data_IF_030948186431
#
_entry.id   IF_030948186431
#
_cell.length_a   1.000
_cell.length_b   1.000
_cell.length_c   1.000
_cell.angle_alpha   90.00
_cell.angle_beta   90.00
_cell.angle_gamma   90.00
#
_symmetry.space_group_name_H-M   'P 1'
#
loop_
_entity.id
_entity.type
_entity.pdbx_description
1 polymer ?
#
# COMPACT_ATOMS: atom_id res chain seq x y z
N UNK A 1 -5.35 -54.52 -37.34
CA UNK A 1 -4.67 -55.24 -36.26
C UNK A 1 -3.98 -53.47 -35.68
N UNK A 2 -4.69 -53.25 -34.69
CA UNK A 2 -4.10 -53.21 -33.48
C UNK A 2 -2.68 -52.33 -33.15
N UNK A 3 -1.85 -51.17 -32.58
CA UNK A 3 -2.27 -50.77 -31.14
C UNK A 3 -2.35 -49.32 -30.91
N UNK A 4 -3.32 -49.66 -29.96
CA UNK A 4 -3.50 -48.40 -28.94
C UNK A 4 -2.29 -47.77 -28.11
N UNK A 5 -1.77 -46.60 -27.87
CA UNK A 5 -1.61 -45.92 -26.52
C UNK A 5 0.23 -46.61 -26.20
N UNK A 6 1.02 -45.66 -26.22
CA UNK A 6 2.32 -45.39 -25.43
C UNK A 6 2.34 -43.97 -25.53
N UNK A 7 1.41 -43.28 -24.56
CA UNK A 7 2.18 -43.19 -23.44
C UNK A 7 2.98 -42.16 -23.22
N UNK A 8 2.89 -40.54 -23.30
CA UNK A 8 2.86 -39.98 -22.18
C UNK A 8 4.25 -40.32 -21.13
N UNK A 9 4.69 -40.51 -21.51
CA UNK A 9 6.09 -40.68 -20.89
C UNK A 9 7.20 -39.65 -21.00
N UNK A 10 7.26 -38.18 -21.27
CA UNK A 10 8.38 -37.34 -21.86
C UNK A 10 8.34 -36.14 -21.04
N UNK A 11 7.08 -36.10 -19.61
CA UNK A 11 7.79 -35.09 -18.74
C UNK A 11 7.23 -34.96 -17.75
N UNK A 12 7.99 -36.01 -16.76
CA UNK A 12 8.32 -35.53 -15.31
C UNK A 12 9.74 -35.36 -14.84
N UNK A 13 10.63 -34.47 -15.75
CA UNK A 13 11.79 -34.24 -15.09
C UNK A 13 11.64 -32.54 -14.20
N UNK A 14 10.97 -32.47 -13.78
CA UNK A 14 10.76 -31.49 -12.99
C UNK A 14 10.32 -31.61 -11.28
N UNK A 15 11.20 -32.83 -10.92
CA UNK A 15 10.51 -33.01 -9.52
C UNK A 15 11.75 -33.51 -9.08
N UNK A 16 12.56 -33.43 -9.22
CA UNK A 16 13.81 -34.12 -8.22
C UNK A 16 14.51 -33.20 -7.65
N UNK A 17 14.59 -31.86 -7.59
CA UNK A 17 14.98 -31.29 -6.09
C UNK A 17 14.24 -30.84 -5.38
N UNK A 18 13.40 -31.89 -4.89
CA UNK A 18 12.71 -31.83 -3.12
C UNK A 18 14.39 -31.58 -2.36
N UNK A 19 14.73 -30.17 -1.97
CA UNK A 19 15.77 -29.96 -1.21
C UNK A 19 15.02 -30.31 0.32
N UNK A 20 15.86 -31.73 0.61
CA UNK A 20 15.01 -32.05 2.11
C UNK A 20 15.21 -30.86 2.99
N UNK A 21 13.93 -30.41 3.51
CA UNK A 21 13.36 -29.35 4.42
C UNK A 21 14.17 -30.40 5.60
N UNK A 22 14.79 -29.84 6.31
CA UNK A 22 15.21 -30.15 7.52
C UNK A 22 13.71 -30.22 8.48
N UNK A 23 13.69 -31.17 8.92
CA UNK A 23 12.35 -31.46 9.78
C UNK A 23 12.63 -31.05 11.14
N UNK A 24 13.04 -29.59 11.35
CA UNK A 24 12.73 -28.64 12.30
C UNK A 24 11.25 -27.97 12.28
N UNK A 25 11.28 -28.40 13.45
CA UNK A 25 9.55 -27.71 14.00
C UNK A 25 9.25 -26.13 12.99
N UNK A 26 8.13 -26.12 12.71
CA UNK A 26 7.69 -24.52 12.01
C UNK A 26 7.99 -23.32 13.29
N UNK A 27 8.85 -22.76 13.08
CA UNK A 27 9.34 -21.83 14.23
C UNK A 27 8.01 -20.59 14.16
N UNK A 28 7.91 -20.32 15.30
CA UNK A 28 6.66 -19.18 15.24
C UNK A 28 7.09 -17.95 15.14
N UNK A 29 5.74 -17.25 14.66
CA UNK A 29 6.32 -16.41 14.25
C UNK A 29 7.18 -15.46 14.95
N UNK A 30 7.28 -15.19 16.03
CA UNK A 30 8.01 -15.03 17.53
C UNK A 30 9.58 -15.24 17.47
N UNK A 31 9.62 -16.28 16.61
CA UNK A 31 11.07 -16.49 15.98
C UNK A 31 11.43 -15.66 15.12
N UNK A 32 10.97 -15.64 13.95
CA UNK A 32 11.61 -14.58 12.83
C UNK A 32 11.31 -13.20 13.62
N UNK A 33 10.60 -13.06 14.58
CA UNK A 33 10.50 -11.03 14.45
C UNK A 33 11.62 -10.94 15.81
N UNK A 34 11.99 -11.95 16.25
CA UNK A 34 13.46 -11.29 17.54
C UNK A 34 14.72 -12.76 17.31
N UNK A 35 15.28 -12.91 15.99
CA UNK A 35 16.44 -14.31 16.03
C UNK A 35 17.46 -14.22 17.22
N UNK A 36 17.91 -15.35 17.54
CA UNK A 36 18.98 -15.03 18.60
C UNK A 36 20.24 -14.47 17.89
N UNK A 37 20.91 -13.71 18.54
CA UNK A 37 22.27 -13.23 17.66
C UNK A 37 23.59 -14.25 17.55
N UNK A 38 23.63 -14.76 16.01
CA UNK A 38 24.45 -15.50 15.54
C UNK A 38 25.70 -14.76 15.47
N UNK A 39 26.92 -14.43 16.09
CA UNK A 39 27.95 -13.80 15.60
C UNK A 39 28.46 -14.63 14.33
N UNK A 40 28.17 -14.28 13.13
CA UNK A 40 28.60 -14.36 11.36
C UNK A 40 27.93 -12.65 11.24
N UNK A 41 29.24 -11.65 11.12
CA UNK A 41 28.81 -10.33 9.95
C UNK A 41 28.16 -10.72 8.85
N UNK A 42 28.35 -11.95 7.96
CA UNK A 42 27.62 -11.94 6.86
C UNK A 42 26.00 -11.57 7.35
N UNK A 43 25.67 -12.86 8.32
CA UNK A 43 23.91 -13.44 8.50
C UNK A 43 23.62 -12.24 8.86
N UNK A 44 24.37 -10.39 9.58
CA UNK A 44 23.45 -9.06 10.08
C UNK A 44 23.37 -8.56 8.47
N UNK A 45 24.40 -8.42 7.49
CA UNK A 45 23.48 -7.82 6.04
C UNK A 45 22.35 -8.66 5.87
N UNK A 46 22.46 -10.03 5.55
CA UNK A 46 21.19 -10.40 5.10
C UNK A 46 19.74 -10.28 6.09
N UNK A 47 20.01 -10.70 6.86
CA UNK A 47 18.78 -10.06 7.99
C UNK A 47 18.33 -9.00 8.00
N UNK A 48 19.28 -7.57 7.90
CA UNK A 48 19.16 -6.25 7.70
C UNK A 48 18.31 -6.42 6.28
N UNK A 49 19.11 -6.25 5.35
CA UNK A 49 18.19 -6.52 4.31
C UNK A 49 16.82 -7.29 3.83
N UNK A 50 16.52 -8.35 4.57
CA UNK A 50 15.06 -8.69 4.91
C UNK A 50 14.18 -8.24 5.69
N UNK A 51 14.61 -7.75 6.58
CA UNK A 51 14.14 -6.66 7.11
C UNK A 51 13.78 -5.37 6.46
N UNK A 52 14.36 -5.02 6.06
CA UNK A 52 13.94 -3.79 5.31
C UNK A 52 12.83 -4.29 4.14
N UNK A 53 13.67 -5.26 3.49
CA UNK A 53 12.30 -5.88 2.36
C UNK A 53 10.99 -6.03 2.98
N UNK A 54 10.88 -6.94 4.00
CA UNK A 54 9.47 -6.92 4.82
C UNK A 54 8.87 -5.85 5.27
N UNK A 55 9.76 -5.00 5.97
CA UNK A 55 9.16 -3.85 6.19
C UNK A 55 8.89 -3.16 4.44
N UNK A 56 9.19 -2.92 3.84
CA UNK A 56 8.36 -2.10 2.69
C UNK A 56 7.46 -3.19 1.91
N UNK A 57 7.53 -4.87 2.16
CA UNK A 57 6.08 -5.57 1.75
C UNK A 57 4.90 -5.10 2.67
N UNK A 58 5.38 -5.19 3.64
CA UNK A 58 4.07 -4.99 4.89
C UNK A 58 3.67 -3.50 4.84
N UNK A 59 4.82 -2.85 4.49
CA UNK A 59 3.79 -0.88 4.36
C UNK A 59 2.82 -1.22 3.27
N UNK A 60 3.58 -1.87 2.27
CA UNK A 60 2.74 -1.31 0.93
C UNK A 60 1.31 -2.06 1.05
N UNK A 61 1.42 -3.53 1.77
CA UNK A 61 0.21 -4.34 1.98
C UNK A 61 -0.91 -3.64 2.57
N UNK A 62 -0.26 -3.24 3.75
CA UNK A 62 -1.61 -2.35 5.11
C UNK A 62 -1.79 -1.20 4.55
N UNK A 63 -0.90 -0.18 3.60
CA UNK A 63 -1.71 0.45 2.73
C UNK A 63 -3.17 0.21 1.71
N UNK A 64 -2.68 -1.29 1.22
CA UNK A 64 -3.67 -1.17 0.18
C UNK A 64 -5.12 -1.72 0.85
N UNK A 65 -4.60 -2.38 2.08
CA UNK A 65 -5.66 -3.27 2.82
C UNK A 65 -6.50 -1.85 3.69
N UNK A 66 -5.91 -0.72 3.90
CA UNK A 66 -6.53 -0.22 4.36
C UNK A 66 -7.80 1.11 3.57
N UNK A 67 -6.45 0.74 2.35
CA UNK A 67 -7.47 1.48 1.03
C UNK A 67 -8.52 0.93 0.28
N UNK A 68 -8.58 -0.26 0.48
CA UNK A 68 -9.83 -1.25 0.26
C UNK A 68 -10.67 -1.05 1.17
N UNK A 69 -10.71 -0.83 2.79
CA UNK A 69 -11.70 -0.71 3.31
C UNK A 69 -12.10 0.86 3.16
N UNK A 70 -11.11 1.83 3.42
CA UNK A 70 -11.83 2.77 3.04
C UNK A 70 -12.95 3.05 1.86
N UNK A 71 -12.44 2.63 0.96
CA UNK A 71 -12.76 2.52 -0.70
C UNK A 71 -14.27 2.01 -0.63
N UNK A 72 -14.59 0.49 0.21
CA UNK A 72 -15.77 -0.08 0.74
C UNK A 72 -16.86 0.88 1.44
N UNK A 73 -16.16 1.63 2.69
CA UNK A 73 -17.26 2.88 3.08
C UNK A 73 -17.43 3.87 2.44
N UNK A 74 -16.41 4.62 1.22
CA UNK A 74 -16.94 5.29 0.38
C UNK A 74 -18.07 5.11 -0.28
N UNK A 75 -18.25 3.74 -0.85
CA UNK A 75 -19.08 3.12 -1.77
C UNK A 75 -20.34 2.91 -0.85
N UNK A 76 -20.24 2.57 0.06
CA UNK A 76 -21.55 2.68 0.75
C UNK A 76 -21.99 3.61 1.42
N UNK A 77 -21.22 4.81 1.30
CA UNK A 77 -22.30 6.21 1.88
C UNK A 77 -22.26 6.78 0.50
N UNK A 78 -22.17 6.85 -0.61
CA UNK A 78 -22.55 6.80 -2.18
C UNK A 78 -23.28 8.34 -2.60
N UNK A 79 -24.70 7.57 -2.24
CA UNK A 79 -25.55 8.61 -2.42
C UNK A 79 -25.17 10.10 -1.72
N UNK A 80 -25.01 9.49 -0.01
CA UNK A 80 -24.76 11.25 0.46
C UNK A 80 -23.02 11.70 0.49
N UNK A 81 -22.15 11.16 -0.49
CA UNK A 81 -21.31 11.87 -0.84
C UNK A 81 -21.61 12.54 -2.37
N UNK A 82 -22.64 11.75 -3.19
CA UNK A 82 -22.90 12.59 -4.75
C UNK A 82 -23.84 13.45 -4.56
N UNK A 83 -25.04 13.47 -3.46
CA UNK A 83 -25.42 14.70 -2.65
C UNK A 83 -24.76 15.82 -2.38
N UNK A 84 -23.74 15.66 -1.41
CA UNK A 84 -22.85 16.40 -0.49
C UNK A 84 -22.11 17.33 -1.69
N UNK A 85 -21.72 16.81 -2.24
CA UNK A 85 -20.35 16.97 -3.52
C UNK A 85 -21.02 17.17 -4.72
N UNK A 86 -22.20 17.45 -5.00
CA UNK A 86 -23.22 17.90 -6.24
C UNK A 86 -22.12 19.02 -6.69
N UNK A 87 -21.61 18.97 -7.73
CA UNK A 87 -21.05 20.58 -8.43
C UNK A 87 -21.99 20.71 -9.72
N UNK A 88 -22.80 19.88 -10.29
CA UNK A 88 -23.35 20.55 -11.48
C UNK A 88 -24.18 21.52 -11.28
N UNK A 89 -24.61 21.48 -9.74
CA UNK A 89 -25.10 23.55 -9.60
C UNK A 89 -24.45 24.38 -10.03
N UNK A 90 -23.16 24.04 -9.52
CA UNK A 90 -21.99 25.28 -9.79
C UNK A 90 -21.53 25.36 -10.98
N UNK A 91 -21.79 24.57 -12.16
CA UNK A 91 -21.14 24.68 -13.55
C UNK A 91 -21.54 26.27 -14.15
N UNK A 92 -21.00 27.02 -14.71
CA UNK A 92 -21.76 28.06 -15.34
C UNK A 92 -22.47 27.25 -16.78
N UNK A 93 -23.68 28.37 -17.41
CA UNK A 93 -24.18 27.79 -18.80
C UNK A 93 -23.22 27.74 -19.80
N UNK A 94 -22.35 28.13 -19.65
CA UNK A 94 -21.43 27.67 -20.90
C UNK A 94 -20.52 26.75 -20.49
N UNK A 95 -20.50 25.97 -19.40
CA UNK A 95 -19.65 24.85 -18.93
C UNK A 95 -18.77 24.66 -18.19
N UNK A 96 -17.96 25.85 -17.74
CA UNK A 96 -16.92 26.16 -16.85
C UNK A 96 -17.13 25.42 -15.47
N UNK A 97 -16.45 24.85 -15.15
CA UNK A 97 -15.82 24.53 -13.81
C UNK A 97 -15.41 25.95 -13.02
N UNK A 98 -16.29 25.98 -11.75
CA UNK A 98 -15.85 28.09 -11.03
C UNK A 98 -14.25 26.92 -10.43
N UNK A 99 -13.73 28.73 -10.53
CA UNK A 99 -12.11 28.27 -9.48
C UNK A 99 -12.49 28.08 -8.38
N UNK A 100 -11.41 27.37 -7.40
CA UNK A 100 -11.24 27.56 -6.40
C UNK A 100 -10.96 28.29 -5.46
N UNK A 101 -11.62 28.93 -4.27
CA UNK A 101 -11.25 30.00 -4.12
C UNK A 101 -10.36 29.95 -2.40
N UNK A 102 -9.08 30.28 -2.05
CA UNK A 102 -8.28 29.88 -1.20
C UNK A 102 -8.43 31.26 -0.42
N UNK A 103 -9.86 31.07 0.56
CA UNK A 103 -9.98 32.28 1.62
C UNK A 103 -8.90 31.84 2.61
N UNK A 104 -8.03 33.06 3.54
CA UNK A 104 -7.21 33.14 4.52
C UNK A 104 -7.97 34.08 5.49
N UNK A 105 -8.46 33.51 6.63
CA UNK A 105 -8.98 34.80 7.91
C UNK A 105 -8.23 34.69 8.61
N UNK A 106 -8.13 36.28 9.45
CA UNK A 106 -7.04 36.65 9.90
C UNK A 106 -5.63 36.08 9.74
N UNK A 107 -4.83 36.95 8.45
CA UNK A 107 -3.52 36.43 8.34
C UNK A 107 -2.90 38.09 8.34
N UNK A 108 -1.90 37.85 9.59
CA UNK A 108 -0.91 38.61 9.99
C UNK A 108 0.68 38.36 9.31
N UNK A 109 1.09 39.19 8.50
CA UNK A 109 1.80 39.21 7.91
C UNK A 109 3.27 40.23 8.29
N UNK A 110 4.31 39.61 9.01
CA UNK A 110 5.42 40.15 10.04
C UNK A 110 6.59 40.09 9.08
N UNK A 111 7.24 41.66 8.29
CA UNK A 111 8.66 41.55 8.07
C UNK A 111 9.11 42.47 9.07
N UNK A 112 10.56 42.16 9.29
CA UNK A 112 11.31 43.14 9.93
C UNK A 112 11.36 44.51 10.28
N UNK A 113 10.38 44.95 9.20
CA UNK A 113 10.06 46.51 8.97
C UNK A 113 8.28 46.56 8.63
N UNK A 114 8.15 45.80 8.48
CA UNK A 114 6.31 46.01 8.75
C UNK A 114 5.64 45.17 8.86
N UNK A 115 4.43 45.30 9.79
CA UNK A 115 3.35 44.57 10.29
C UNK A 115 2.13 44.81 9.02
N UNK A 116 1.32 43.82 8.49
CA UNK A 116 0.35 43.86 7.67
C UNK A 116 -0.51 42.81 8.18
N UNK A 117 -1.71 43.38 8.98
CA UNK A 117 -2.44 42.51 9.11
C UNK A 117 -3.99 42.78 8.17
N UNK A 118 -4.52 40.88 7.80
CA UNK A 118 -5.94 41.22 6.92
C UNK A 118 -6.98 40.45 7.62
N UNK A 119 -7.88 41.65 7.71
CA UNK A 119 -8.85 40.64 7.95
C UNK A 119 -10.87 40.95 7.38
N UNK A 120 -11.15 39.90 6.71
CA UNK A 120 -12.07 39.66 6.26
C UNK A 120 -13.71 39.57 6.57
N UNK A 121 -14.17 40.80 6.79
CA UNK A 121 -15.33 41.14 7.42
C UNK A 121 -16.72 40.14 6.57
#
# INVERSE_FOLDING_TARGET
>A
MKLKLIVLLTLPLLAANVARADDSDVKGLDYYMDPPSQSDDEADVTGSMLNDAAHTIGFRGGKAERAKEIRAALENQRSNLDYMYSFQPLISSEGYLPPVIAEAKDVAHITNEQIRTANRA
#
